data_IF_734796290616
#
_entry.id   IF_734796290616
#
_cell.length_a   1.000
_cell.length_b   1.000
_cell.length_c   1.000
_cell.angle_alpha   90.00
_cell.angle_beta   90.00
_cell.angle_gamma   90.00
#
_symmetry.space_group_name_H-M   'P 1'
#
loop_
_entity.id
_entity.type
_entity.pdbx_description
1 polymer ?
#
# COMPACT_ATOMS: atom_id res chain seq x y z
N UNK A 1 -8.19 -12.06 6.10
CA UNK A 1 -6.62 -11.66 6.05
C UNK A 1 -7.05 -11.38 4.05
N UNK A 2 -7.24 -12.29 3.39
CA UNK A 2 -7.69 -12.03 2.00
C UNK A 2 -8.85 -10.97 1.79
N UNK A 3 -9.86 -11.06 2.42
CA UNK A 3 -10.78 -10.37 2.58
C UNK A 3 -10.60 -8.75 2.39
N UNK A 4 -9.51 -7.89 3.07
CA UNK A 4 -9.16 -6.91 3.80
C UNK A 4 -8.45 -6.43 2.24
N UNK A 5 -7.43 -7.47 1.81
CA UNK A 5 -6.30 -7.13 0.66
C UNK A 5 -7.35 -6.96 -0.44
N UNK A 6 -8.73 -7.56 -0.56
CA UNK A 6 -9.25 -7.24 -1.62
C UNK A 6 -9.74 -6.07 -1.90
N UNK A 7 -10.38 -5.75 -0.27
CA UNK A 7 -11.20 -4.47 0.08
C UNK A 7 -10.49 -3.29 -0.31
N UNK A 8 -9.26 -3.65 0.17
CA UNK A 8 -7.95 -2.62 -0.40
C UNK A 8 -7.92 -1.95 -1.68
N UNK A 9 -7.43 -3.14 -2.27
CA UNK A 9 -7.25 -3.17 -3.92
C UNK A 9 -8.74 -2.94 -4.37
N UNK A 10 -9.61 -2.99 -3.97
CA UNK A 10 -11.03 -2.39 -4.69
C UNK A 10 -11.38 -1.17 -4.16
N UNK A 11 -11.00 -0.52 -3.43
CA UNK A 11 -11.22 0.64 -3.04
C UNK A 11 -10.24 1.88 -3.81
N UNK A 12 -8.90 0.98 -4.11
CA UNK A 12 -7.56 1.64 -5.08
C UNK A 12 -8.00 2.04 -6.08
N UNK A 13 -9.00 1.25 -6.81
CA UNK A 13 -9.02 0.40 -8.14
C UNK A 13 -10.50 1.99 -7.96
N UNK A 14 -11.46 2.02 -7.36
CA UNK A 14 -12.44 2.99 -7.36
C UNK A 14 -11.74 4.22 -6.90
N UNK A 15 -10.23 4.64 -7.10
CA UNK A 15 -9.64 5.97 -6.92
C UNK A 15 -8.62 6.39 -8.16
N UNK A 16 -9.14 6.64 -8.99
CA UNK A 16 -8.11 6.85 -10.31
C UNK A 16 -7.45 8.62 -10.24
N UNK A 17 -7.71 9.16 -9.14
CA UNK A 17 -7.03 10.07 -8.51
C UNK A 17 -5.39 9.79 -7.58
N UNK A 18 -5.37 8.57 -7.03
CA UNK A 18 -4.38 8.06 -6.28
C UNK A 18 -3.27 7.79 -7.15
N UNK A 19 -2.55 8.46 -7.28
CA UNK A 19 -1.13 7.57 -8.48
C UNK A 19 0.35 7.17 -7.62
N UNK A 20 -0.11 6.96 -6.54
CA UNK A 20 1.15 6.68 -6.15
C UNK A 20 0.91 6.30 -4.15
N UNK A 21 1.39 5.26 -3.78
CA UNK A 21 1.43 4.75 -1.99
C UNK A 21 2.75 4.67 -1.52
N UNK A 22 2.69 4.94 0.11
CA UNK A 22 4.21 4.62 0.40
C UNK A 22 4.02 3.52 1.69
N UNK A 23 4.42 2.62 1.02
CA UNK A 23 4.51 0.74 2.09
C UNK A 23 5.74 1.50 2.74
N UNK A 24 5.30 1.42 4.10
CA UNK A 24 6.72 2.22 5.12
C UNK A 24 6.31 0.92 6.06
N UNK A 25 7.43 1.43 6.85
CA UNK A 25 7.45 0.09 8.35
C UNK A 25 8.17 1.29 9.90
N UNK A 26 7.43 1.75 10.58
CA UNK A 26 7.76 2.43 12.34
C UNK A 26 9.30 1.82 12.85
N UNK A 27 10.12 2.27 12.79
CA UNK A 27 11.25 1.93 13.17
C UNK A 27 10.83 2.18 14.92
N UNK A 28 11.64 1.69 16.01
CA UNK A 28 12.16 1.92 17.55
C UNK A 28 11.66 3.33 17.65
N UNK A 29 11.64 4.31 17.57
CA UNK A 29 11.42 5.53 17.62
C UNK A 29 10.64 6.36 17.04
N UNK A 30 9.93 5.87 16.37
CA UNK A 30 8.57 6.30 15.99
C UNK A 30 8.86 6.84 14.32
N UNK A 31 9.77 6.77 13.55
CA UNK A 31 10.11 7.28 12.34
C UNK A 31 9.84 5.80 11.40
N UNK A 32 8.99 6.69 10.40
CA UNK A 32 8.62 5.97 9.31
C UNK A 32 9.23 6.20 8.01
N UNK A 33 10.05 4.17 7.87
CA UNK A 33 11.16 4.65 7.12
C UNK A 33 10.19 3.26 5.71
N UNK A 34 10.27 4.27 4.38
CA UNK A 34 9.79 3.08 3.99
C UNK A 34 9.78 3.82 2.15
N UNK A 35 9.01 2.98 0.93
CA UNK A 35 9.62 3.56 -0.60
C UNK A 35 7.97 4.57 -0.86
N UNK A 36 8.00 5.24 -1.79
CA UNK A 36 6.97 5.75 -2.78
C UNK A 36 6.94 4.56 -3.61
N UNK A 37 5.88 4.20 -3.87
CA UNK A 37 5.58 3.33 -5.30
C UNK A 37 4.32 3.63 -5.54
N UNK A 38 4.52 3.43 -7.26
CA UNK A 38 3.50 3.74 -8.02
C UNK A 38 1.74 2.62 -7.42
N UNK A 39 0.70 3.56 -7.45
CA UNK A 39 -0.45 2.58 -7.20
C UNK A 39 -0.47 1.20 -7.69
N UNK A 40 0.27 0.81 -8.98
CA UNK A 40 -0.39 -0.26 -9.65
C UNK A 40 0.77 -1.75 -8.95
N UNK A 41 1.62 -1.00 -8.06
CA UNK A 41 2.76 -1.92 -7.22
C UNK A 41 1.76 -2.21 -5.93
N UNK A 42 0.34 -1.67 -5.58
CA UNK A 42 -0.04 -1.56 -4.53
C UNK A 42 -0.35 -3.75 -3.88
N UNK A 43 -1.04 -4.12 -4.85
CA UNK A 43 -0.77 -5.51 -4.77
C UNK A 43 0.37 -6.23 -4.42
N UNK A 44 1.39 -5.98 -4.48
CA UNK A 44 2.92 -6.94 -4.67
C UNK A 44 2.95 -6.50 -3.16
N UNK A 45 2.92 -4.68 -2.48
CA UNK A 45 3.06 -4.37 -1.23
C UNK A 45 2.35 -5.16 0.02
N UNK A 46 0.88 -5.22 -1.04
CA UNK A 46 0.20 -6.01 0.34
C UNK A 46 0.03 -7.25 0.14
N UNK A 47 0.78 -8.05 -0.57
CA UNK A 47 0.46 -9.52 -0.77
C UNK A 47 2.54 -9.77 0.01
N UNK A 48 3.29 -8.99 -0.45
CA UNK A 48 4.58 -9.27 0.58
C UNK A 48 5.63 -9.92 -0.45
N UNK A 49 4.90 -9.89 -2.18
CA UNK A 49 5.49 -10.35 -3.27
C UNK A 49 6.66 -9.94 -3.72
#
# INVERSE_FOLDING_TARGET
>A
MSDAIADVLNWLESRNDIQSLRAAVCDLNGIMRGKRIPVEQARKALEGK
#
